data_IF_222289264247
#
_entry.id   IF_222289264247
#
_cell.length_a   1.000
_cell.length_b   1.000
_cell.length_c   1.000
_cell.angle_alpha   90.00
_cell.angle_beta   90.00
_cell.angle_gamma   90.00
#
_symmetry.space_group_name_H-M   'P 1'
#
loop_
_entity.id
_entity.type
_entity.pdbx_description
1 polymer ?
#
# COMPACT_ATOMS: atom_id res chain seq x y z
N UNK A 1 15.45 19.50 -4.97
CA UNK A 1 15.44 18.53 -6.08
C UNK A 1 14.70 17.74 -6.29
N UNK A 2 13.53 17.35 -5.02
CA UNK A 2 13.25 15.64 -5.74
C UNK A 2 11.68 16.20 -6.20
N UNK A 3 10.98 17.01 -5.94
CA UNK A 3 10.07 17.55 -7.17
C UNK A 3 10.38 17.54 -8.31
N UNK A 4 11.81 18.05 -8.81
CA UNK A 4 12.11 17.80 -10.25
C UNK A 4 12.75 16.26 -10.38
N UNK A 5 13.01 15.56 -9.31
CA UNK A 5 13.32 14.39 -9.94
C UNK A 5 11.86 13.52 -10.63
N UNK A 6 11.12 13.70 -9.21
CA UNK A 6 9.34 13.46 -9.82
C UNK A 6 8.95 13.83 -11.16
N UNK A 7 9.13 15.44 -11.45
CA UNK A 7 8.51 15.75 -12.52
C UNK A 7 9.40 15.09 -13.92
N UNK A 8 10.39 15.17 -13.60
CA UNK A 8 11.88 14.12 -14.80
C UNK A 8 11.11 12.77 -15.10
N UNK A 9 10.83 11.82 -13.75
CA UNK A 9 9.84 10.73 -14.01
C UNK A 9 9.00 10.65 -14.95
N UNK A 10 8.11 10.96 -14.28
CA UNK A 10 6.61 11.92 -14.94
C UNK A 10 6.76 12.05 -16.71
N UNK A 11 7.70 12.83 -16.38
CA UNK A 11 7.77 12.97 -18.19
C UNK A 11 8.45 12.04 -19.07
N UNK A 12 9.00 11.05 -18.49
CA UNK A 12 10.07 10.02 -18.76
C UNK A 12 9.07 8.67 -19.52
N UNK A 13 7.95 8.82 -18.43
CA UNK A 13 7.18 7.82 -18.17
C UNK A 13 5.52 7.68 -18.78
N UNK A 14 5.10 9.51 -19.03
CA UNK A 14 4.18 9.31 -19.78
C UNK A 14 2.95 8.39 -20.82
N UNK A 15 3.71 7.51 -21.24
CA UNK A 15 3.24 6.74 -22.70
C UNK A 15 3.46 5.72 -21.71
N UNK A 16 3.94 5.33 -20.67
CA UNK A 16 4.31 3.67 -19.83
C UNK A 16 3.04 3.79 -19.25
N UNK A 17 2.35 2.56 -19.39
CA UNK A 17 0.99 1.96 -18.50
C UNK A 17 1.09 1.13 -17.96
N UNK A 18 0.78 0.79 -16.94
CA UNK A 18 0.40 -0.84 -15.85
C UNK A 18 0.23 -2.03 -16.92
N UNK A 19 0.15 -2.82 -17.42
CA UNK A 19 0.40 -4.09 -17.95
C UNK A 19 -0.56 -5.46 -16.92
N UNK A 20 -1.59 -5.82 -16.96
CA UNK A 20 -2.40 -6.77 -16.34
C UNK A 20 -2.11 -7.91 -17.01
N UNK A 21 -1.71 -8.93 -16.63
CA UNK A 21 -1.23 -10.35 -17.08
C UNK A 21 -2.06 -11.17 -15.69
N UNK A 22 -3.71 -11.47 -15.22
CA UNK A 22 -3.78 -12.15 -14.44
C UNK A 22 -3.44 -13.26 -14.41
N UNK A 23 -2.92 -14.27 -13.39
CA UNK A 23 -2.98 -15.58 -12.97
C UNK A 23 -3.84 -15.87 -12.15
N UNK A 24 -5.17 -16.80 -13.08
CA UNK A 24 -6.20 -17.29 -12.38
C UNK A 24 -5.51 -18.51 -10.94
N UNK A 25 -4.83 -18.74 -10.59
CA UNK A 25 -4.10 -19.76 -9.41
C UNK A 25 -3.90 -18.77 -8.27
N UNK A 26 -3.71 -17.36 -8.66
CA UNK A 26 -3.55 -16.42 -7.41
C UNK A 26 -4.95 -15.65 -6.97
N UNK A 27 -5.37 -15.64 -6.02
CA UNK A 27 -6.60 -15.04 -5.24
C UNK A 27 -5.95 -13.71 -4.98
N UNK A 28 -6.22 -13.41 -3.30
CA UNK A 28 -5.69 -11.81 -3.19
C UNK A 28 -4.30 -12.07 -2.14
N UNK A 29 -3.55 -11.40 -2.79
CA UNK A 29 -2.36 -10.99 -1.74
C UNK A 29 -1.95 -9.93 -1.21
N UNK A 30 -1.66 -9.37 -0.62
CA UNK A 30 -1.34 -8.34 0.02
C UNK A 30 0.15 -8.00 0.66
N UNK A 31 0.48 -7.10 0.14
CA UNK A 31 1.86 -6.70 0.66
C UNK A 31 2.31 -5.43 1.24
N UNK A 32 2.19 -5.34 2.45
CA UNK A 32 2.76 -4.43 3.62
C UNK A 32 3.87 -4.25 4.08
N UNK A 33 3.87 -2.64 4.24
CA UNK A 33 5.09 -2.63 4.51
C UNK A 33 5.16 -1.45 5.67
N UNK A 34 6.22 -0.85 7.05
CA UNK A 34 6.37 0.35 7.70
C UNK A 34 7.42 0.86 7.39
N UNK A 35 7.38 2.36 7.40
CA UNK A 35 8.83 2.77 7.17
C UNK A 35 8.77 3.75 8.61
N UNK A 36 9.66 2.97 9.52
CA UNK A 36 9.92 3.49 11.41
C UNK A 36 10.19 4.88 11.37
N UNK A 37 9.51 5.78 11.71
CA UNK A 37 9.85 7.15 11.91
C UNK A 37 10.89 7.79 10.61
N UNK A 38 11.04 7.36 9.30
CA UNK A 38 11.89 7.47 7.97
C UNK A 38 12.05 8.82 7.99
N UNK A 39 11.11 9.47 8.14
CA UNK A 39 11.00 11.36 8.08
C UNK A 39 11.62 11.83 9.32
N UNK A 40 12.25 11.53 10.59
CA UNK A 40 12.87 11.70 11.54
C UNK A 40 14.35 12.33 11.05
N UNK A 41 14.13 13.96 11.81
CA UNK A 41 15.45 14.71 11.15
C UNK A 41 15.83 15.33 12.65
N UNK A 42 16.92 14.91 12.95
CA UNK A 42 17.91 15.36 14.36
C UNK A 42 18.14 17.26 14.26
N UNK A 43 17.89 17.50 13.34
CA UNK A 43 18.11 19.16 13.33
C UNK A 43 16.64 19.76 13.72
N UNK A 44 15.62 18.81 13.24
CA UNK A 44 14.41 19.96 13.80
C UNK A 44 13.40 18.62 14.56
N UNK A 45 14.14 18.76 16.13
CA UNK A 45 13.30 17.80 16.83
C UNK A 45 12.09 18.37 17.03
N UNK A 46 11.22 19.64 16.89
CA UNK A 46 10.19 19.88 17.22
C UNK A 46 9.18 19.55 16.05
N UNK A 47 9.18 19.03 14.89
CA UNK A 47 8.44 18.51 13.74
C UNK A 47 7.89 17.53 14.46
N UNK A 48 6.92 17.17 14.82
CA UNK A 48 5.96 16.08 15.53
C UNK A 48 5.16 15.19 14.13
N UNK A 49 5.36 15.55 13.02
CA UNK A 49 5.62 15.41 11.60
C UNK A 49 6.39 14.02 11.51
N UNK A 50 7.75 14.41 11.98
CA UNK A 50 8.93 13.57 11.41
C UNK A 50 9.27 11.91 12.01
N UNK A 51 8.59 11.97 13.33
CA UNK A 51 8.44 11.18 14.30
C UNK A 51 7.21 9.83 14.32
N UNK A 52 6.22 10.31 12.84
CA UNK A 52 5.45 9.11 12.38
C UNK A 52 6.03 7.89 11.70
N UNK A 53 5.33 7.12 11.64
CA UNK A 53 5.57 5.65 11.13
C UNK A 53 4.78 6.14 9.72
N UNK A 54 5.37 5.38 8.56
CA UNK A 54 4.42 5.50 7.26
C UNK A 54 4.27 4.02 6.86
N UNK A 55 3.17 3.93 7.09
CA UNK A 55 2.22 2.68 6.19
C UNK A 55 2.03 2.63 4.85
N UNK A 56 2.46 1.42 4.19
CA UNK A 56 2.65 1.68 2.58
C UNK A 56 1.83 -0.28 2.52
N UNK A 57 0.97 -0.47 1.83
CA UNK A 57 0.68 -1.42 1.17
C UNK A 57 0.13 -1.51 -0.09
N UNK A 58 -0.39 -2.63 -0.68
CA UNK A 58 -0.40 -3.11 -2.16
C UNK A 58 -0.94 -4.28 -1.59
N UNK A 59 -2.26 -4.47 -2.56
CA UNK A 59 -3.66 -5.25 -2.55
C UNK A 59 -3.31 -5.70 -3.66
N UNK A 60 -3.07 -7.31 -4.00
CA UNK A 60 -3.27 -7.72 -5.93
C UNK A 60 -4.58 -8.55 -5.77
N UNK A 61 -4.80 -8.42 -6.62
CA UNK A 61 -5.84 -10.07 -6.96
C UNK A 61 -4.98 -10.59 -8.46
N UNK A 62 -5.36 -11.87 -8.22
CA UNK A 62 -4.42 -12.27 -9.35
C UNK A 62 -3.38 -12.42 -9.93
N UNK A 63 -2.33 -11.50 -8.82
CA UNK A 63 -1.32 -11.35 -9.30
C UNK A 63 -0.70 -9.57 -10.03
N UNK A 64 -2.33 -8.94 -9.74
CA UNK A 64 -2.15 -8.08 -10.70
C UNK A 64 -3.10 -6.79 -9.29
N UNK A 65 -1.80 -5.74 -9.07
CA UNK A 65 -2.13 -4.48 -8.39
C UNK A 65 -3.63 -4.14 -8.52
N UNK A 66 -4.61 -4.11 -7.49
CA UNK A 66 -5.82 -3.40 -7.57
C UNK A 66 -5.80 -2.43 -6.90
N UNK A 67 -5.15 -2.04 -5.84
CA UNK A 67 -5.50 -1.22 -4.71
C UNK A 67 -4.00 -0.94 -4.11
N UNK A 68 -3.27 0.30 -3.65
CA UNK A 68 -2.55 0.92 -2.75
C UNK A 68 -2.70 2.12 -2.52
N UNK A 69 -1.98 2.15 -0.79
CA UNK A 69 -1.84 3.38 -0.07
C UNK A 69 -0.39 3.50 0.63
N UNK A 70 -0.22 4.62 0.84
CA UNK A 70 1.00 5.21 1.03
C UNK A 70 0.62 6.29 2.09
N UNK A 71 0.76 6.32 3.58
CA UNK A 71 0.20 7.20 4.39
C UNK A 71 0.66 7.29 5.88
N UNK A 72 1.03 8.46 5.85
CA UNK A 72 1.38 8.50 7.60
C UNK A 72 0.30 7.98 8.14
N UNK A 73 1.16 6.90 9.79
CA UNK A 73 0.20 6.64 10.76
C UNK A 73 -0.29 7.47 11.79
N UNK A 74 -1.55 7.43 12.16
CA UNK A 74 -1.90 8.34 12.85
C UNK A 74 -1.45 8.58 14.27
N UNK A 75 -1.14 7.29 14.91
CA UNK A 75 -0.22 6.97 16.00
C UNK A 75 0.99 6.61 15.62
N UNK A 76 1.94 7.53 17.19
CA UNK A 76 3.08 7.24 17.49
C UNK A 76 2.65 5.79 17.55
N UNK A 77 4.77 4.88 16.55
CA UNK A 77 4.91 3.46 16.95
C UNK A 77 5.84 3.72 18.01
N UNK A 78 6.23 2.79 18.91
CA UNK A 78 7.68 3.07 20.07
C UNK A 78 8.61 1.90 19.37
N UNK A 79 8.44 1.47 18.44
CA UNK A 79 9.43 0.44 17.96
C UNK A 79 8.80 -0.05 16.17
N UNK A 80 9.86 -0.67 15.86
CA UNK A 80 9.74 -1.15 14.07
C UNK A 80 8.73 -2.36 14.29
N UNK A 81 8.54 -3.06 15.06
CA UNK A 81 7.86 -4.22 15.20
C UNK A 81 6.12 -3.06 15.51
N UNK A 82 5.94 -2.44 15.73
CA UNK A 82 4.73 -1.46 16.29
C UNK A 82 3.94 -1.00 14.93
N UNK A 83 5.06 -0.06 14.66
CA UNK A 83 5.06 0.26 13.60
C UNK A 83 4.24 -0.79 11.80
N UNK A 84 4.96 -2.03 11.86
CA UNK A 84 4.59 -2.84 11.33
C UNK A 84 3.37 -3.62 11.52
N UNK A 85 2.95 -3.94 12.80
CA UNK A 85 1.53 -4.26 13.31
C UNK A 85 0.95 -3.49 12.79
N UNK A 86 0.61 -2.21 13.05
CA UNK A 86 0.17 -1.20 12.94
C UNK A 86 -0.20 -0.99 11.13
N UNK A 87 0.74 -1.25 9.89
CA UNK A 87 0.28 -1.21 9.01
C UNK A 87 -0.17 -2.47 8.43
N UNK A 88 -0.18 -3.41 9.37
CA UNK A 88 -0.76 -4.37 9.16
C UNK A 88 -2.12 -4.68 9.56
N UNK A 89 -2.98 -3.94 10.65
CA UNK A 89 -3.99 -3.61 10.46
C UNK A 89 -4.43 -3.10 9.42
N UNK A 90 -3.95 -1.63 9.27
CA UNK A 90 -4.53 -0.94 8.42
C UNK A 90 -4.98 -1.46 7.23
N UNK A 91 -3.88 -2.58 6.45
CA UNK A 91 -3.82 -3.14 5.70
C UNK A 91 -4.89 -3.99 4.93
N UNK A 92 -5.34 -4.82 6.72
CA UNK A 92 -6.28 -5.47 7.09
C UNK A 92 -7.72 -5.20 6.76
N UNK A 93 -8.23 -4.15 7.28
CA UNK A 93 -9.04 -3.15 7.22
C UNK A 93 -9.75 -2.53 5.77
N UNK A 94 -8.62 -2.59 4.52
CA UNK A 94 -9.05 -2.58 3.43
C UNK A 94 -9.36 -4.44 2.72
N UNK A 95 -8.76 -4.89 3.11
CA UNK A 95 -8.30 -5.97 2.51
C UNK A 95 -9.60 -7.30 2.49
N UNK A 96 -10.29 -6.87 3.60
CA UNK A 96 -11.30 -7.75 3.75
C UNK A 96 -12.93 -7.18 3.02
N UNK A 97 -12.93 -5.91 3.61
CA UNK A 97 -14.00 -5.03 1.92
C UNK A 97 -13.77 -5.18 0.42
N UNK A 98 -12.47 -5.58 0.45
CA UNK A 98 -12.27 -6.10 -1.17
C UNK A 98 -12.23 -7.48 -1.07
N UNK A 99 -12.40 -8.59 -0.21
CA UNK A 99 -12.40 -9.73 -0.59
C UNK A 99 -13.72 -9.73 -0.62
N UNK A 100 -14.52 -9.49 0.60
CA UNK A 100 -16.18 -9.48 0.77
C UNK A 100 -16.81 -9.33 -0.64
N UNK A 101 -16.55 -8.17 -1.17
CA UNK A 101 -16.93 -7.48 -2.46
C UNK A 101 -16.17 -8.55 -3.88
N UNK A 102 -15.43 -9.48 -3.69
CA UNK A 102 -14.95 -10.31 -4.74
C UNK A 102 -15.79 -11.58 -4.80
N UNK A 103 -16.40 -11.95 -3.41
CA UNK A 103 -17.24 -12.94 -3.36
C UNK A 103 -18.64 -12.59 -3.49
N UNK A 104 -18.90 -11.14 -3.55
CA UNK A 104 -20.32 -11.42 -3.99
C UNK A 104 -20.46 -11.25 -5.52
N UNK A 105 -19.03 -10.22 -5.86
CA UNK A 105 -19.34 -10.39 -7.66
C UNK A 105 -18.92 -11.90 -8.23
N UNK A 106 -18.78 -12.28 -7.37
CA UNK A 106 -18.42 -14.16 -8.14
C UNK A 106 -19.62 -14.93 -7.70
N UNK A 107 -20.66 -14.16 -7.27
CA UNK A 107 -21.72 -14.90 -6.89
C UNK A 107 -22.81 -14.12 -7.73
N UNK A 108 -22.73 -12.64 -8.52
CA UNK A 108 -23.61 -12.38 -9.48
C UNK A 108 -22.92 -13.14 -11.28
N UNK A 109 -21.37 -12.98 -10.88
CA UNK A 109 -20.99 -13.17 -12.42
C UNK A 109 -19.91 -14.78 -11.55
N UNK A 110 -20.03 -15.88 -11.88
CA UNK A 110 -19.33 -17.11 -11.62
C UNK A 110 -18.01 -16.45 -12.19
N UNK A 111 -17.39 -15.82 -12.17
CA UNK A 111 -15.99 -15.80 -12.35
C UNK A 111 -15.52 -17.14 -11.89
N UNK A 112 -14.94 -18.29 -13.00
CA UNK A 112 -13.79 -19.17 -12.03
C UNK A 112 -12.91 -18.50 -11.21
N UNK A 113 -13.03 -18.56 -9.94
CA UNK A 113 -11.85 -17.92 -9.25
C UNK A 113 -11.67 -19.86 -8.43
N UNK A 114 -9.86 -20.12 -8.39
CA UNK A 114 -9.66 -21.05 -7.43
C UNK A 114 -10.13 -21.24 -6.24
#
# INVERSE_FOLDING_TARGET
QAVMRIGRYLLSTKEKGMIYRPDRLKGIEVYVDADFAGGWDPTDPMNAESIYSRTGYVICYAGCPVYWQSKLQTEIALSTAEAEYMALSQALQETLPTSNLMKEINVIFPLYLP
#
